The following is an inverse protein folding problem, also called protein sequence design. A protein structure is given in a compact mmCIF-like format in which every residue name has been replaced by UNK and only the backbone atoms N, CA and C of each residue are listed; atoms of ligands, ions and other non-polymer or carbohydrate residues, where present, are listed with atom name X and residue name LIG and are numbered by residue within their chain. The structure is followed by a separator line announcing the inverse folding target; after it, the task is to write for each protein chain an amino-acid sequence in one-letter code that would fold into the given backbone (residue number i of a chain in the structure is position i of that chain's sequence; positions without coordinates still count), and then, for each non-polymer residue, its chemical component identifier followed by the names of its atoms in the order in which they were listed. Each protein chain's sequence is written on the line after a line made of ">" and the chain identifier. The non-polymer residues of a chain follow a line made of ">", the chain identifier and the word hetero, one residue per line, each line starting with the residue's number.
data_IF_961458868819
#
_entry.id   IF_961458868819
#
_cell.length_a   1.000
_cell.length_b   1.000
_cell.length_c   1.000
_cell.angle_alpha   90.00
_cell.angle_beta   90.00
_cell.angle_gamma   90.00
#
_symmetry.space_group_name_H-M   'P 1'
#
loop_
_entity.id
_entity.type
_entity.pdbx_description
1 polymer ?
#
# COMPACT_ATOMS: atom_id res chain seq x y z
N UNK A 1 -11.01 -7.80 -15.61
CA UNK A 1 -9.17 -7.45 -15.54
C UNK A 1 -8.78 -6.90 -13.92
N UNK A 2 -7.52 -7.05 -13.88
CA UNK A 2 -7.40 -6.97 -12.40
C UNK A 2 -6.61 -5.38 -12.62
N UNK A 3 -6.42 -5.18 -14.27
CA UNK A 3 -5.73 -3.81 -14.05
C UNK A 3 -6.51 -2.38 -14.02
N UNK A 4 -7.82 -3.02 -14.67
CA UNK A 4 -8.91 -1.80 -14.38
C UNK A 4 -9.78 -1.68 -12.89
N UNK A 5 -9.55 -2.61 -12.21
CA UNK A 5 -9.79 -2.41 -10.45
C UNK A 5 -8.50 -1.77 -9.68
N UNK A 6 -7.34 -2.02 -10.20
CA UNK A 6 -6.35 -1.64 -9.95
C UNK A 6 -6.40 0.18 -10.18
N UNK A 7 -6.73 0.37 -10.85
CA UNK A 7 -6.47 2.14 -11.71
C UNK A 7 -8.25 2.66 -11.23
N UNK A 8 -9.06 2.03 -11.42
CA UNK A 8 -9.70 2.78 -10.25
C UNK A 8 -9.67 3.01 -8.86
N UNK A 9 -8.50 1.95 -8.52
CA UNK A 9 -8.46 2.36 -6.97
C UNK A 9 -6.87 3.46 -6.78
N UNK A 10 -6.53 3.95 -7.73
CA UNK A 10 -5.97 4.98 -7.95
C UNK A 10 -4.00 4.10 -7.87
N UNK A 11 -4.37 3.14 -8.08
CA UNK A 11 -2.34 2.64 -8.12
C UNK A 11 -1.83 2.57 -8.95
N UNK A 12 -0.56 2.94 -9.13
CA UNK A 12 0.00 2.88 -9.87
C UNK A 12 0.70 1.82 -10.85
N UNK A 13 0.46 1.73 -11.84
CA UNK A 13 0.73 0.54 -12.93
C UNK A 13 2.25 -0.01 -12.70
N UNK A 14 3.11 0.71 -12.46
CA UNK A 14 4.35 0.25 -12.13
C UNK A 14 4.59 -0.43 -11.20
N UNK A 15 3.84 -0.62 -10.26
CA UNK A 15 4.07 -1.27 -8.80
C UNK A 15 3.60 -3.04 -9.34
N UNK A 16 2.63 -2.96 -9.85
CA UNK A 16 2.00 -4.04 -10.03
C UNK A 16 2.56 -4.86 -11.96
N UNK A 17 3.06 -4.33 -12.55
CA UNK A 17 3.51 -4.89 -13.87
C UNK A 17 5.10 -5.08 -14.02
N UNK A 18 6.06 -4.13 -13.44
CA UNK A 18 7.00 -4.31 -13.45
C UNK A 18 8.07 -4.77 -12.30
N UNK A 19 7.66 -5.42 -11.30
CA UNK A 19 8.05 -6.23 -10.56
C UNK A 19 8.62 -7.79 -10.98
N UNK A 20 9.28 -8.18 -10.22
CA UNK A 20 9.91 -9.96 -10.57
C UNK A 20 9.33 -10.78 -9.87
N UNK A 21 8.16 -10.67 -9.21
CA UNK A 21 7.36 -11.93 -8.17
C UNK A 21 6.27 -11.96 -9.00
N UNK A 22 6.00 -12.98 -9.82
CA UNK A 22 4.95 -13.40 -10.03
C UNK A 22 3.77 -13.55 -8.82
N UNK A 23 2.48 -12.90 -9.26
CA UNK A 23 1.18 -13.06 -8.34
C UNK A 23 0.06 -14.14 -8.95
N UNK A 24 -0.61 -14.85 -8.44
CA UNK A 24 -1.21 -15.74 -9.44
C UNK A 24 -2.60 -15.68 -8.22
N UNK A 25 -3.62 -16.10 -9.35
CA UNK A 25 -5.41 -16.19 -8.28
C UNK A 25 -5.45 -17.70 -8.03
N UNK A 26 -5.88 -17.92 -7.43
CA UNK A 26 -5.89 -19.44 -6.77
C UNK A 26 -7.38 -19.87 -7.42
N UNK A 27 -7.81 -19.15 -8.53
CA UNK A 27 -9.44 -19.52 -9.09
C UNK A 27 -8.97 -20.46 -10.19
N UNK A 28 -7.68 -20.10 -11.05
CA UNK A 28 -7.86 -21.05 -11.68
C UNK A 28 -5.97 -21.19 -12.31
N UNK A 29 -5.16 -20.27 -10.87
CA UNK A 29 -3.86 -20.53 -11.41
C UNK A 29 -3.52 -19.16 -12.37
N UNK A 30 -4.10 -18.55 -13.35
CA UNK A 30 -3.87 -17.49 -13.83
C UNK A 30 -2.52 -16.12 -13.31
N UNK A 31 -1.81 -15.50 -14.00
CA UNK A 31 -1.13 -14.99 -13.17
C UNK A 31 -1.46 -13.35 -13.50
N UNK A 32 -1.67 -12.42 -12.68
CA UNK A 32 -2.33 -11.67 -12.38
C UNK A 32 -2.04 -10.48 -11.98
N UNK A 33 -0.63 -10.49 -12.28
CA UNK A 33 0.31 -9.18 -11.97
C UNK A 33 1.99 -9.58 -10.90
N UNK A 34 2.99 -8.65 -11.38
CA UNK A 34 4.26 -8.70 -10.74
C UNK A 34 4.41 -7.55 -10.27
N UNK A 35 4.99 -7.90 -8.83
CA UNK A 35 5.42 -7.04 -7.44
C UNK A 35 6.63 -6.66 -7.71
N UNK A 36 7.60 -6.06 -7.08
CA UNK A 36 8.27 -6.21 -6.29
C UNK A 36 9.07 -6.28 -4.99
N UNK A 37 10.02 -6.75 -4.42
CA UNK A 37 10.18 -7.39 -3.25
C UNK A 37 11.12 -6.04 -2.77
N UNK A 38 10.93 -5.51 -1.57
CA UNK A 38 12.10 -4.44 -1.13
C UNK A 38 13.19 -5.22 -0.60
N UNK A 39 14.18 -4.74 -0.15
CA UNK A 39 14.91 -5.27 0.63
C UNK A 39 15.10 -4.84 1.66
N UNK A 40 15.91 -5.42 2.18
CA UNK A 40 16.41 -5.18 4.31
C UNK A 40 16.37 -3.29 4.40
N UNK A 41 17.71 -2.96 3.35
CA UNK A 41 17.60 -1.74 3.89
C UNK A 41 16.41 -0.60 3.50
N UNK A 42 15.88 -1.33 2.35
CA UNK A 42 14.51 -0.32 1.97
C UNK A 42 13.78 -0.38 3.17
N UNK A 43 13.45 -1.70 3.84
CA UNK A 43 12.31 -2.03 4.79
C UNK A 43 13.01 -0.93 5.91
N UNK A 44 14.25 -1.16 6.52
CA UNK A 44 14.63 0.20 7.67
C UNK A 44 14.29 1.52 7.14
N UNK A 45 14.56 1.87 6.12
CA UNK A 45 14.49 3.41 5.70
C UNK A 45 12.31 3.49 5.80
N UNK A 46 11.97 2.42 5.78
CA UNK A 46 10.68 2.42 5.99
C UNK A 46 9.92 2.48 6.98
N UNK A 47 10.60 1.90 8.08
CA UNK A 47 10.55 1.64 9.49
C UNK A 47 11.40 3.43 10.24
N UNK A 48 12.00 3.74 9.79
CA UNK A 48 12.64 4.37 10.44
C UNK A 48 11.59 5.87 9.74
N UNK A 49 10.86 5.87 8.56
CA UNK A 49 10.39 7.11 8.17
C UNK A 49 9.18 6.76 9.07
N UNK A 50 8.18 5.66 9.01
CA UNK A 50 7.48 5.61 10.28
C UNK A 50 7.44 5.82 11.23
N UNK A 51 8.64 5.50 12.10
CA UNK A 51 8.97 6.40 13.43
C UNK A 51 8.68 7.73 12.96
N UNK A 52 9.31 8.57 12.87
CA UNK A 52 9.61 9.97 12.11
C UNK A 52 8.07 10.33 12.60
N UNK A 53 7.09 9.82 11.31
CA UNK A 53 6.02 10.62 11.42
C UNK A 53 4.88 9.89 12.72
N UNK A 54 5.38 9.26 13.42
CA UNK A 54 4.88 9.17 14.75
C UNK A 54 5.02 9.32 15.41
N UNK A 55 6.68 10.36 15.85
CA UNK A 55 7.18 11.79 16.40
C UNK A 55 5.68 12.81 16.48
N UNK A 56 5.44 12.99 15.29
CA UNK A 56 4.94 14.25 14.55
C UNK A 56 3.57 13.84 14.92
N UNK A 57 3.01 12.55 14.36
CA UNK A 57 1.42 11.89 14.56
C UNK A 57 1.05 11.76 16.27
N UNK A 58 1.88 11.67 17.12
CA UNK A 58 1.13 11.00 18.45
C UNK A 58 0.92 12.45 19.15
N UNK A 59 1.51 13.61 18.89
CA UNK A 59 1.31 14.79 19.25
C UNK A 59 -0.28 15.11 18.36
N UNK A 60 -0.69 14.76 17.68
CA UNK A 60 -2.51 15.25 17.20
C UNK A 60 -3.20 15.01 17.90
N UNK A 61 -4.19 15.57 18.26
CA UNK A 61 -5.45 15.32 19.45
C UNK A 61 -5.66 13.96 18.71
N UNK A 62 -6.75 13.07 19.81
CA UNK A 62 -7.01 11.61 19.20
C UNK A 62 -8.38 12.34 18.39
N UNK A 63 -9.05 12.75 18.89
CA UNK A 63 -10.44 13.04 17.97
C UNK A 63 -9.83 13.36 16.59
N UNK A 64 -8.54 14.42 16.42
CA UNK A 64 -8.33 14.62 15.13
C UNK A 64 -7.74 13.70 13.99
N UNK A 65 -7.15 12.76 14.95
CA UNK A 65 -6.81 11.62 14.44
C UNK A 65 -7.90 10.48 14.07
N UNK A 66 -8.84 10.07 14.36
CA UNK A 66 -9.94 9.47 14.49
C UNK A 66 -10.85 10.47 12.99
N UNK A 67 -10.51 11.09 13.30
CA UNK A 67 -11.54 11.90 11.86
C UNK A 67 -10.97 11.23 10.28
N UNK A 68 -9.03 11.12 10.66
CA UNK A 68 -8.62 10.77 9.32
C UNK A 68 -8.57 9.18 9.17
N UNK A 69 -9.48 8.51 10.44
CA UNK A 69 -9.68 6.85 9.78
C UNK A 69 -11.23 6.68 9.33
N UNK A 70 -12.18 8.27 9.97
CA UNK A 70 -13.77 7.90 9.52
C UNK A 70 -13.12 8.29 7.75
N UNK A 71 -12.72 9.34 7.50
CA UNK A 71 -12.68 9.58 6.06
C UNK A 71 -11.96 8.37 5.27
N UNK A 72 -11.06 7.14 6.55
CA UNK A 72 -10.52 6.54 5.47
C UNK A 72 -11.89 5.71 5.13
N UNK A 73 -12.56 5.21 6.12
CA UNK A 73 -13.92 4.63 6.20
C UNK A 73 -14.75 4.70 5.14
N UNK A 74 -15.37 6.23 5.06
CA UNK A 74 -15.89 6.39 4.32
C UNK A 74 -15.56 6.41 2.71
N UNK A 75 -14.24 5.88 2.52
CA UNK A 75 -13.41 5.52 1.07
C UNK A 75 -13.54 4.09 0.69
N UNK A 76 -13.97 3.52 1.43
CA UNK A 76 -13.85 1.93 1.51
C UNK A 76 -15.14 1.13 1.24
#
# INVERSE_FOLDING_TARGET
>A
MVAALLDRLGVNPALYQRGKQPVYTPIDGSQIGTVQWEGAAEVEQHVTRAEYAFQIWRKVPAPRRGELVRQFGDLL
#
